data_IF_755459505900
#
_entry.id   IF_755459505900
#
_cell.length_a   1.000
_cell.length_b   1.000
_cell.length_c   1.000
_cell.angle_alpha   90.00
_cell.angle_beta   90.00
_cell.angle_gamma   90.00
#
_symmetry.space_group_name_H-M   'P 1'
#
loop_
_entity.id
_entity.type
_entity.pdbx_description
1 polymer ?
#
# COMPACT_ATOMS: atom_id res chain seq x y z
N UNK A 1 21.58 -60.40 -19.32
CA UNK A 1 22.95 -59.93 -19.09
C UNK A 1 22.79 -58.86 -20.23
N UNK A 2 23.19 -57.86 -19.86
CA UNK A 2 22.86 -56.29 -21.19
C UNK A 2 21.51 -56.01 -21.27
N UNK A 3 21.39 -55.01 -20.44
CA UNK A 3 20.49 -53.32 -21.09
C UNK A 3 21.08 -52.31 -19.86
N UNK A 4 20.34 -52.82 -18.66
CA UNK A 4 20.65 -51.72 -17.56
C UNK A 4 21.71 -51.22 -16.95
N UNK A 5 23.72 -51.93 -17.08
CA UNK A 5 24.58 -51.40 -16.77
C UNK A 5 25.04 -49.92 -17.47
N UNK A 6 24.57 -50.25 -18.59
CA UNK A 6 25.51 -49.07 -19.57
C UNK A 6 24.74 -47.38 -19.39
N UNK A 7 23.53 -47.23 -19.07
CA UNK A 7 22.65 -45.92 -18.88
C UNK A 7 23.29 -45.49 -17.00
N UNK A 8 23.98 -46.26 -16.32
CA UNK A 8 24.60 -45.56 -15.40
C UNK A 8 25.99 -45.00 -15.14
N UNK A 9 26.09 -45.74 -16.16
CA UNK A 9 27.94 -45.21 -16.37
C UNK A 9 28.30 -43.84 -17.31
N UNK A 10 26.80 -43.41 -18.33
CA UNK A 10 27.07 -42.09 -18.68
C UNK A 10 26.58 -40.69 -18.12
N UNK A 11 25.93 -41.16 -17.11
CA UNK A 11 25.12 -40.09 -15.83
C UNK A 11 26.31 -39.69 -15.31
N UNK A 12 27.31 -40.50 -14.63
CA UNK A 12 28.32 -40.05 -14.29
C UNK A 12 29.44 -39.90 -14.14
N UNK A 13 29.76 -39.89 -15.42
CA UNK A 13 30.74 -38.65 -16.32
C UNK A 13 30.31 -37.14 -16.74
N UNK A 14 28.97 -37.37 -16.89
CA UNK A 14 28.09 -35.82 -17.16
C UNK A 14 28.50 -35.05 -15.92
N UNK A 15 28.16 -35.51 -14.58
CA UNK A 15 28.26 -34.74 -13.33
C UNK A 15 29.69 -34.14 -12.77
N UNK A 16 30.54 -35.50 -13.11
CA UNK A 16 32.21 -35.15 -12.86
C UNK A 16 33.02 -34.06 -13.73
N UNK A 17 31.80 -33.96 -15.09
CA UNK A 17 33.01 -32.93 -15.91
C UNK A 17 32.17 -31.15 -15.49
N UNK A 18 30.52 -31.15 -14.92
CA UNK A 18 30.22 -30.17 -14.86
C UNK A 18 30.68 -29.70 -13.50
N UNK A 19 30.87 -30.24 -12.53
CA UNK A 19 31.78 -30.44 -11.76
C UNK A 19 32.71 -29.61 -11.60
N UNK A 20 33.89 -30.00 -12.74
CA UNK A 20 35.32 -29.54 -13.14
C UNK A 20 34.93 -28.14 -13.62
N UNK A 21 34.05 -27.85 -14.46
CA UNK A 21 33.56 -26.92 -14.78
C UNK A 21 33.29 -25.71 -13.66
N UNK A 22 32.99 -25.90 -12.27
CA UNK A 22 32.96 -25.30 -11.52
C UNK A 22 33.65 -24.23 -10.39
N UNK A 23 34.98 -25.47 -10.63
CA UNK A 23 36.15 -25.04 -9.75
C UNK A 23 37.32 -24.39 -11.00
N UNK A 24 37.18 -23.75 -12.13
CA UNK A 24 37.92 -22.79 -12.74
C UNK A 24 37.23 -21.74 -13.00
N UNK A 25 36.55 -20.89 -12.23
CA UNK A 25 36.23 -19.63 -12.12
C UNK A 25 37.34 -19.08 -11.46
N UNK A 26 38.56 -18.68 -12.18
CA UNK A 26 39.78 -18.23 -11.68
C UNK A 26 39.53 -16.52 -11.01
N UNK A 27 39.94 -16.19 -10.02
CA UNK A 27 39.66 -15.06 -9.18
C UNK A 27 40.83 -13.92 -9.96
N UNK A 28 40.05 -13.59 -10.92
CA UNK A 28 40.87 -11.75 -11.38
C UNK A 28 40.28 -11.06 -10.35
N UNK A 29 41.58 -10.76 -9.83
CA UNK A 29 41.31 -9.56 -8.85
C UNK A 29 41.71 -8.31 -9.31
N UNK A 30 40.88 -8.01 -10.03
CA UNK A 30 40.59 -6.27 -10.18
C UNK A 30 40.86 -5.55 -9.24
N UNK A 31 42.17 -4.43 -9.17
CA UNK A 31 41.99 -3.45 -8.28
C UNK A 31 41.74 -2.33 -9.25
N UNK A 32 40.76 -2.10 -8.92
CA UNK A 32 39.90 -0.52 -9.66
C UNK A 32 41.38 0.70 -8.86
N UNK A 33 41.77 1.55 -9.13
CA UNK A 33 42.47 2.29 -8.53
C UNK A 33 41.95 3.80 -8.23
N UNK A 34 42.35 4.10 -6.68
CA UNK A 34 41.87 5.35 -5.65
C UNK A 34 41.35 6.49 -6.97
N UNK A 35 40.24 6.80 -7.29
CA UNK A 35 40.07 8.23 -7.32
C UNK A 35 39.63 9.08 -6.17
N UNK A 36 40.43 9.94 -6.21
CA UNK A 36 40.35 10.74 -4.78
C UNK A 36 39.20 12.15 -5.51
N UNK A 37 37.94 12.01 -5.48
CA UNK A 37 37.30 13.35 -6.06
C UNK A 37 36.77 13.93 -4.76
N UNK A 38 37.25 14.75 -4.18
CA UNK A 38 36.92 15.57 -3.05
C UNK A 38 36.40 16.95 -3.65
N UNK A 39 34.78 16.81 -3.80
CA UNK A 39 34.59 17.74 -4.21
C UNK A 39 32.96 18.09 -3.28
N UNK A 40 32.77 18.70 -2.15
CA UNK A 40 31.87 18.90 -1.03
C UNK A 40 30.95 19.88 -2.12
N UNK A 41 29.65 18.98 -2.69
CA UNK A 41 28.19 19.50 -2.65
C UNK A 41 27.48 19.38 -1.70
N UNK A 42 27.71 19.72 -0.69
CA UNK A 42 26.43 19.73 0.42
C UNK A 42 25.11 20.77 -0.56
N UNK A 43 24.87 20.36 -1.69
CA UNK A 43 23.39 20.59 -2.03
C UNK A 43 22.51 19.55 -0.93
N UNK A 44 21.73 20.48 0.19
CA UNK A 44 20.91 19.77 1.26
C UNK A 44 19.59 18.87 0.49
N UNK A 45 19.99 18.05 -0.39
CA UNK A 45 18.88 17.11 -0.65
C UNK A 45 18.05 16.70 0.67
N UNK A 46 16.81 17.90 0.61
CA UNK A 46 16.06 17.20 1.92
C UNK A 46 15.54 15.76 1.72
N UNK A 47 16.19 14.92 2.13
CA UNK A 47 15.62 13.37 1.87
C UNK A 47 14.36 13.43 2.18
N UNK A 48 13.46 13.49 1.35
CA UNK A 48 11.93 13.95 1.92
C UNK A 48 11.33 12.78 1.07
N UNK A 49 11.35 11.56 2.13
CA UNK A 49 10.56 10.46 1.82
C UNK A 49 9.20 10.32 1.05
N UNK A 50 8.65 11.73 0.48
CA UNK A 50 7.06 12.14 -0.10
C UNK A 50 7.72 11.79 -1.73
N UNK A 51 7.08 10.60 -1.78
CA UNK A 51 6.81 10.35 -3.30
C UNK A 51 5.97 11.17 -4.54
N UNK A 52 5.77 11.10 -5.51
CA UNK A 52 4.62 11.79 -6.34
C UNK A 52 3.66 11.04 -6.42
N UNK A 53 3.06 11.76 -6.50
CA UNK A 53 0.95 10.89 -6.88
C UNK A 53 0.45 12.50 -7.52
N UNK A 54 -0.86 12.09 -7.50
CA UNK A 54 -2.33 12.69 -8.18
C UNK A 54 -3.07 12.67 -7.14
N UNK A 55 -3.88 13.28 -7.13
CA UNK A 55 -5.38 13.24 -6.65
C UNK A 55 -6.26 14.10 -6.85
N UNK A 56 -7.39 13.29 -7.27
CA UNK A 56 -9.18 13.75 -7.60
C UNK A 56 -9.77 13.61 -6.21
N UNK A 57 -11.28 13.51 -5.95
CA UNK A 57 -11.78 13.73 -5.06
C UNK A 57 -13.26 13.23 -5.39
N UNK A 58 -13.99 12.30 -5.32
CA UNK A 58 -15.31 12.14 -5.70
C UNK A 58 -16.15 11.99 -4.03
N UNK A 59 -17.73 11.57 -3.83
CA UNK A 59 -18.25 11.90 -2.87
C UNK A 59 -18.98 13.64 -2.91
N UNK A 60 -19.80 13.91 -1.60
CA UNK A 60 -20.07 14.89 -1.27
C UNK A 60 -18.76 15.95 -1.02
N UNK A 61 -18.71 17.30 -1.34
CA UNK A 61 -17.74 18.06 -0.01
C UNK A 61 -17.29 17.93 0.65
N UNK A 62 -17.88 17.54 1.96
CA UNK A 62 -17.48 17.47 2.78
C UNK A 62 -18.46 15.94 3.21
N UNK A 63 -18.36 15.26 2.55
CA UNK A 63 -18.99 13.81 3.19
C UNK A 63 -17.47 13.03 3.04
N UNK A 64 -17.60 11.61 2.86
CA UNK A 64 -16.82 10.24 3.23
C UNK A 64 -16.81 9.55 1.99
N UNK A 65 -16.74 10.31 0.63
CA UNK A 65 -16.47 9.34 -0.40
C UNK A 65 -17.81 8.68 -0.29
N UNK A 66 -17.90 7.89 -0.19
CA UNK A 66 -18.92 6.21 -0.31
C UNK A 66 -19.29 5.24 1.05
N UNK A 67 -19.93 5.09 1.24
CA UNK A 67 -20.11 3.92 2.04
C UNK A 67 -20.10 2.78 1.07
N UNK A 68 -20.53 2.66 -0.30
CA UNK A 68 -20.19 1.11 -0.83
C UNK A 68 -18.78 0.45 -1.50
N UNK A 69 -17.69 1.14 -0.39
CA UNK A 69 -16.62 1.04 -1.15
C UNK A 69 -16.31 -0.23 -1.02
N UNK A 70 -15.11 -0.70 -1.74
CA UNK A 70 -14.50 -1.68 -1.95
C UNK A 70 -13.98 -2.99 -1.24
N UNK A 71 -13.52 -1.77 0.13
CA UNK A 71 -13.14 -2.57 0.92
C UNK A 71 -13.94 -3.27 2.10
N UNK A 72 -15.36 -2.72 1.67
CA UNK A 72 -16.26 -3.58 2.67
C UNK A 72 -16.81 -2.92 4.21
N UNK A 73 -16.34 -1.76 4.12
CA UNK A 73 -16.39 -0.87 5.37
C UNK A 73 -17.37 -0.34 5.65
N UNK A 74 -18.63 -0.22 4.68
CA UNK A 74 -19.54 0.23 4.87
C UNK A 74 -20.06 2.13 5.52
N UNK A 75 -20.93 2.04 6.20
CA UNK A 75 -20.62 3.51 6.89
C UNK A 75 -19.97 3.65 8.03
N UNK A 76 -19.26 2.56 8.05
CA UNK A 76 -18.03 2.91 9.13
C UNK A 76 -16.62 3.89 8.59
N UNK A 77 -17.00 4.50 7.63
CA UNK A 77 -15.82 5.64 6.87
C UNK A 77 -16.22 7.09 7.03
N UNK A 78 -17.44 7.23 7.32
CA UNK A 78 -17.50 8.35 8.04
C UNK A 78 -17.80 8.41 9.52
N UNK A 79 -17.43 7.04 9.92
CA UNK A 79 -17.20 7.75 11.40
C UNK A 79 -15.87 7.68 12.12
N UNK A 80 -15.92 7.91 13.09
CA UNK A 80 -14.51 7.83 13.77
C UNK A 80 -14.38 6.20 13.90
N UNK A 81 -12.79 6.05 13.60
CA UNK A 81 -11.71 6.44 13.52
C UNK A 81 -11.36 7.29 12.38
N UNK A 82 -11.86 6.87 11.01
CA UNK A 82 -11.91 6.98 9.61
C UNK A 82 -12.45 8.28 9.53
N UNK A 83 -13.25 8.91 10.43
CA UNK A 83 -13.63 10.77 10.25
C UNK A 83 -13.54 11.17 8.61
N UNK A 84 -14.28 10.23 7.68
CA UNK A 84 -14.48 10.50 6.37
C UNK A 84 -12.62 11.24 5.96
N UNK A 85 -12.03 11.03 6.73
CA UNK A 85 -10.54 10.73 6.13
C UNK A 85 -10.01 9.50 5.42
N UNK A 86 -10.40 9.28 4.31
CA UNK A 86 -10.54 8.39 3.42
C UNK A 86 -10.20 8.39 1.66
N UNK A 87 -9.82 7.25 1.52
CA UNK A 87 -9.54 7.05 -0.36
C UNK A 87 -10.06 6.16 -1.25
N UNK A 88 -10.68 6.57 -2.09
CA UNK A 88 -10.47 5.39 -3.30
C UNK A 88 -8.84 5.21 -4.00
N UNK A 89 -8.17 4.14 -4.05
CA UNK A 89 -6.91 3.45 -4.71
C UNK A 89 -7.30 3.23 -5.88
N UNK A 90 -6.23 4.16 -6.65
CA UNK A 90 -6.28 3.72 -8.09
C UNK A 90 -4.75 2.18 -7.96
N UNK A 91 -5.16 1.14 -9.10
CA UNK A 91 -3.85 -0.04 -8.71
C UNK A 91 -3.12 -0.29 -7.89
N UNK A 92 -2.20 0.92 -8.00
CA UNK A 92 -0.94 0.57 -7.12
C UNK A 92 -0.95 1.05 -5.49
N UNK A 93 -2.74 1.53 -5.50
CA UNK A 93 -2.91 1.49 -4.16
C UNK A 93 -3.79 0.21 -3.52
N UNK A 94 -5.03 0.35 -3.67
CA UNK A 94 -5.94 -0.66 -3.58
C UNK A 94 -5.84 -2.42 -3.78
N UNK A 95 -4.52 -2.64 -4.78
CA UNK A 95 -3.84 -3.94 -4.93
C UNK A 95 -4.56 -5.36 -4.97
N UNK A 96 -5.86 -4.92 -5.39
CA UNK A 96 -7.10 -5.99 -5.34
C UNK A 96 -7.16 -6.44 -4.04
N UNK A 97 -7.41 -5.03 -3.13
CA UNK A 97 -8.25 -5.40 -1.56
C UNK A 97 -6.83 -5.77 -0.94
N UNK A 98 -5.92 -6.10 -1.47
CA UNK A 98 -4.67 -6.05 -0.36
C UNK A 98 -4.04 -4.88 0.21
N UNK A 99 -4.15 -3.33 -0.36
CA UNK A 99 -4.29 -2.23 0.41
C UNK A 99 -5.58 -2.01 1.25
N UNK A 100 -6.76 -2.28 1.49
CA UNK A 100 -7.57 -2.17 2.33
C UNK A 100 -7.21 -1.84 3.88
N UNK A 101 -7.37 -0.64 4.39
CA UNK A 101 -6.92 -0.31 5.54
C UNK A 101 -5.54 0.38 5.95
N UNK A 102 -5.17 0.61 4.19
CA UNK A 102 -2.97 1.26 4.39
C UNK A 102 -3.80 2.53 4.91
N UNK A 103 -2.94 3.25 5.67
CA UNK A 103 -3.02 4.40 5.75
C UNK A 103 -1.14 5.68 5.20
N UNK A 104 -1.77 6.41 4.22
CA UNK A 104 -0.80 7.53 3.48
C UNK A 104 -1.40 8.93 4.19
N UNK A 105 -0.03 8.89 4.48
CA UNK A 105 -0.49 10.69 4.37
C UNK A 105 0.00 11.55 3.16
N UNK A 106 -1.12 11.99 2.59
CA UNK A 106 -0.87 13.42 1.46
C UNK A 106 -0.92 14.61 1.64
N UNK A 107 -0.10 15.55 1.07
CA UNK A 107 -0.07 16.64 0.84
C UNK A 107 -0.18 17.14 -0.39
N UNK A 108 -0.72 18.42 -0.40
CA UNK A 108 -0.05 19.28 -1.94
C UNK A 108 0.37 20.76 -1.64
N UNK A 109 1.23 21.64 -2.81
CA UNK A 109 1.76 22.47 -3.02
C UNK A 109 2.00 23.08 -3.80
N UNK A 110 1.35 22.73 -5.06
CA UNK A 110 1.51 23.33 -6.30
C UNK A 110 -0.18 23.89 -6.69
N UNK A 111 -0.77 24.09 -5.92
CA UNK A 111 -1.92 24.79 -5.68
C UNK A 111 -2.12 26.16 -5.03
N UNK A 112 -2.35 27.38 -5.23
CA UNK A 112 -2.57 28.62 -4.44
C UNK A 112 -3.64 28.30 -3.11
N UNK A 113 -4.56 27.59 -3.17
CA UNK A 113 -5.47 27.03 -1.96
C UNK A 113 -4.55 25.82 -1.08
N UNK A 114 -3.91 25.44 -1.29
CA UNK A 114 -2.78 23.98 -0.78
C UNK A 114 -2.27 24.67 0.25
N UNK A 115 -2.17 24.41 1.77
CA UNK A 115 -1.78 24.52 3.15
C UNK A 115 0.09 24.13 2.82
N UNK A 116 0.23 23.07 2.55
CA UNK A 116 1.55 22.41 2.27
C UNK A 116 1.60 21.58 3.55
N UNK A 117 0.53 21.36 4.49
CA UNK A 117 0.23 20.59 5.16
C UNK A 117 -0.25 19.29 5.04
N UNK A 118 0.35 17.95 5.65
CA UNK A 118 -0.18 17.11 5.28
C UNK A 118 -1.20 16.66 5.85
N UNK A 119 -2.33 15.42 5.47
CA UNK A 119 -3.63 14.72 6.23
C UNK A 119 -2.94 13.40 6.13
N UNK A 120 -3.63 12.84 7.23
CA UNK A 120 -3.39 10.74 6.46
C UNK A 120 -4.74 10.93 6.35
N UNK A 121 -4.95 9.58 5.48
CA UNK A 121 -6.20 9.00 4.75
C UNK A 121 -5.87 7.28 4.72
N UNK A 122 -6.95 6.83 4.78
CA UNK A 122 -7.04 5.29 4.74
C UNK A 122 -7.57 5.07 3.33
N UNK A 123 -7.04 3.84 2.73
CA UNK A 123 -7.81 3.51 1.40
C UNK A 123 -8.65 2.34 1.71
N UNK A 124 -10.06 2.73 1.67
CA UNK A 124 -11.37 2.17 1.97
C UNK A 124 -11.97 1.94 0.86
N UNK A 125 -11.69 2.17 -0.86
CA UNK A 125 -12.44 1.68 -1.76
C UNK A 125 -11.35 1.61 -3.05
N UNK A 126 -12.25 1.04 -4.57
CA UNK A 126 -11.05 1.36 -5.66
C UNK A 126 -11.27 1.93 -6.75
N UNK A 127 -10.48 2.99 -7.20
CA UNK A 127 -10.86 3.69 -8.30
C UNK A 127 -10.12 2.89 -9.66
N UNK A 128 -10.97 2.84 -10.33
CA UNK A 128 -10.31 1.57 -11.78
C UNK A 128 -9.76 2.44 -12.80
N UNK A 129 -10.59 3.53 -12.69
CA UNK A 129 -10.41 4.78 -13.92
C UNK A 129 -9.20 5.55 -13.23
N UNK A 130 -8.66 5.75 -12.24
CA UNK A 130 -7.55 6.15 -11.82
C UNK A 130 -6.07 5.65 -12.48
N UNK A 131 -6.04 6.46 -13.91
CA UNK A 131 -4.57 6.06 -14.69
C UNK A 131 -3.30 6.06 -14.29
N UNK A 132 -3.10 7.09 -13.40
CA UNK A 132 -2.06 7.20 -13.27
C UNK A 132 -1.49 6.44 -12.64
N UNK A 133 0.34 6.22 -12.41
CA UNK A 133 0.96 5.30 -11.58
C UNK A 133 0.63 5.41 -9.89
N UNK A 134 0.08 6.70 -9.60
CA UNK A 134 -0.13 6.51 -8.08
C UNK A 134 -1.06 7.64 -8.21
N UNK A 135 -2.48 7.11 -7.75
CA UNK A 135 -3.64 8.09 -7.57
C UNK A 135 -4.30 7.73 -6.61
N UNK A 136 -4.80 8.78 -5.73
CA UNK A 136 -5.77 8.86 -4.40
C UNK A 136 -7.61 9.49 -5.01
N UNK A 137 -8.03 8.72 -5.44
CA UNK A 137 -9.19 9.72 -5.12
C UNK A 137 -9.88 9.65 -3.94
N UNK A 138 -9.49 10.71 -3.36
CA UNK A 138 -9.93 11.16 -1.81
C UNK A 138 -11.43 11.77 -1.55
N UNK A 139 -11.82 11.60 -0.26
CA UNK A 139 -13.26 11.79 -0.13
C UNK A 139 -13.29 13.27 -0.03
N UNK A 140 -14.12 14.10 -0.18
CA UNK A 140 -14.87 15.67 -0.24
C UNK A 140 -13.51 16.09 0.83
N UNK A 141 -14.04 15.77 2.09
CA UNK A 141 -13.58 16.23 3.56
C UNK A 141 -11.82 15.72 3.17
N UNK A 142 -11.22 14.44 2.74
CA UNK A 142 -9.80 14.36 2.96
C UNK A 142 -9.26 15.32 1.75
N UNK A 143 -10.41 15.56 0.68
CA UNK A 143 -9.51 16.86 -0.37
C UNK A 143 -9.28 18.01 0.34
N UNK A 144 -10.37 18.71 0.64
CA UNK A 144 -10.57 20.03 1.57
C UNK A 144 -9.85 19.97 2.59
N UNK A 145 -9.11 18.78 3.10
CA UNK A 145 -8.49 19.27 4.55
C UNK A 145 -6.95 19.38 4.31
N UNK A 146 -6.82 19.06 3.28
CA UNK A 146 -5.21 19.65 2.38
C UNK A 146 -5.55 21.07 2.39
N UNK A 147 -6.29 21.91 2.28
CA UNK A 147 -6.51 23.18 1.70
C UNK A 147 -6.22 24.27 3.25
N UNK A 148 -5.82 25.74 2.59
CA UNK A 148 -5.78 26.63 3.80
C UNK A 148 -7.24 26.58 4.37
N UNK A 149 -7.00 27.14 5.84
CA UNK A 149 -8.35 27.09 6.30
C UNK A 149 -9.14 28.33 5.12
N UNK A 150 -10.58 27.86 5.50
CA UNK A 150 -11.47 28.81 4.25
C UNK A 150 -11.48 28.78 2.42
N UNK A 151 -10.47 27.47 2.19
CA UNK A 151 -9.96 27.24 0.94
C UNK A 151 -10.63 26.12 0.18
N UNK A 152 -10.86 25.21 1.16
CA UNK A 152 -11.39 23.71 0.99
C UNK A 152 -11.96 23.65 0.02
N UNK A 153 -13.38 24.42 -0.74
CA UNK A 153 -14.01 24.63 -1.72
C UNK A 153 -12.92 25.16 -3.11
N UNK A 154 -11.96 25.93 -2.55
CA UNK A 154 -11.74 26.44 -4.13
C UNK A 154 -10.65 24.99 -4.49
N UNK A 155 -10.02 24.63 -3.18
CA UNK A 155 -9.23 23.68 -3.63
C UNK A 155 -9.55 22.60 -4.15
N UNK A 156 -11.01 21.87 -3.98
CA UNK A 156 -12.08 21.25 -4.22
C UNK A 156 -12.51 21.26 -5.97
N UNK A 157 -12.77 22.45 -6.39
CA UNK A 157 -12.58 23.23 -7.77
C UNK A 157 -11.86 23.38 -8.48
N UNK A 158 -10.78 22.92 -8.25
CA UNK A 158 -9.72 22.48 -9.01
C UNK A 158 -9.51 20.81 -9.65
N UNK A 159 -10.28 20.39 -8.79
CA UNK A 159 -10.76 18.91 -9.22
C UNK A 159 -9.58 17.76 -9.14
N UNK A 160 -8.48 18.26 -9.69
CA UNK A 160 -7.20 17.42 -10.34
C UNK A 160 -6.00 18.15 -9.91
N UNK A 161 -5.52 17.65 -8.30
CA UNK A 161 -3.91 17.80 -8.55
C UNK A 161 -2.58 17.17 -8.31
N UNK A 162 -2.05 17.84 -8.61
CA UNK A 162 -0.60 17.18 -8.18
C UNK A 162 -0.44 17.17 -6.57
N UNK A 163 0.04 15.69 -6.10
CA UNK A 163 0.13 15.67 -4.57
C UNK A 163 1.55 15.01 -4.45
N UNK A 164 1.93 14.78 -3.01
CA UNK A 164 3.10 14.09 -3.10
C UNK A 164 2.21 12.99 -1.43
N UNK A 165 3.43 12.15 -1.35
CA UNK A 165 1.95 11.43 -0.60
C UNK A 165 4.01 10.20 -0.01
N UNK A 166 3.31 9.62 1.21
CA UNK A 166 4.11 8.69 1.82
C UNK A 166 3.12 7.70 2.20
N UNK A 167 3.77 6.34 2.62
CA UNK A 167 3.03 5.65 3.31
C UNK A 167 3.55 5.57 4.87
N UNK A 168 2.42 5.36 5.78
CA UNK A 168 2.43 5.18 7.32
C UNK A 168 2.12 4.26 8.48
N UNK A 169 2.62 3.90 9.11
CA UNK A 169 1.39 2.72 9.97
C UNK A 169 0.15 3.87 10.35
N UNK A 170 -1.29 3.06 9.97
CA UNK A 170 -2.08 3.41 11.12
C UNK A 170 -2.03 3.97 12.43
N UNK A 171 -2.60 4.98 12.82
CA UNK A 171 -3.42 4.90 14.16
C UNK A 171 -4.39 5.50 14.68
N UNK A 172 -4.90 4.50 15.30
CA UNK A 172 -6.21 3.74 15.89
C UNK A 172 -5.79 3.96 17.32
N UNK A 173 -5.45 4.40 17.63
CA UNK A 173 -5.11 4.45 19.34
C UNK A 173 -6.82 4.71 19.84
N UNK A 174 -6.65 4.09 20.51
CA UNK A 174 -8.09 3.61 21.21
C UNK A 174 -9.26 2.77 21.08
N UNK A 175 -9.21 2.04 19.89
CA UNK A 175 -9.82 1.43 19.38
C UNK A 175 -9.43 0.27 18.93
N UNK A 176 -10.36 -0.78 19.07
CA UNK A 176 -9.76 -2.05 19.03
C UNK A 176 -9.86 -2.74 17.36
N UNK A 177 -8.98 -3.66 17.23
CA UNK A 177 -9.26 -4.63 15.69
C UNK A 177 -10.67 -4.78 15.66
N UNK A 178 -11.74 -4.55 14.62
CA UNK A 178 -12.79 -4.94 14.71
C UNK A 178 -13.29 -6.09 13.68
N UNK A 179 -14.21 -7.00 13.81
CA UNK A 179 -14.29 -7.59 12.58
C UNK A 179 -15.54 -7.61 12.67
N UNK A 180 -16.30 -6.93 11.65
CA UNK A 180 -17.87 -7.34 10.90
C UNK A 180 -17.51 -8.34 9.65
N UNK A 181 -18.58 -9.12 10.32
CA UNK A 181 -19.36 -10.29 9.79
C UNK A 181 -20.07 -10.23 8.49
N UNK A 182 -19.95 -10.90 7.07
CA UNK A 182 -20.39 -10.48 5.97
C UNK A 182 -22.29 -11.05 6.52
N UNK A 183 -22.78 -10.35 6.17
CA UNK A 183 -24.01 -10.45 6.12
C UNK A 183 -24.76 -12.32 5.49
N UNK A 184 -24.12 -12.48 3.98
CA UNK A 184 -24.06 -13.82 3.51
C UNK A 184 -23.56 -14.89 4.24
N UNK A 185 -22.66 -14.87 5.67
CA UNK A 185 -22.39 -15.88 6.08
C UNK A 185 -23.25 -16.66 7.26
N UNK A 186 -22.93 -17.79 6.96
CA UNK A 186 -24.31 -18.99 7.41
C UNK A 186 -23.10 -20.08 8.31
N UNK A 187 -23.85 -21.01 8.55
CA UNK A 187 -23.31 -22.35 9.06
C UNK A 187 -21.84 -23.29 8.29
N UNK A 188 -21.94 -22.87 6.50
CA UNK A 188 -21.40 -23.24 6.21
C UNK A 188 -20.28 -22.44 5.01
N UNK A 189 -20.70 -21.10 5.33
CA UNK A 189 -19.42 -19.94 4.63
C UNK A 189 -19.09 -18.90 6.02
N UNK A 190 -18.22 -18.11 6.14
CA UNK A 190 -17.96 -17.56 6.73
C UNK A 190 -17.05 -15.99 5.49
N UNK A 191 -17.26 -14.87 5.70
CA UNK A 191 -16.81 -13.84 5.54
C UNK A 191 -17.12 -12.66 6.59
N UNK A 192 -15.68 -11.72 6.58
CA UNK A 192 -15.74 -11.02 7.49
C UNK A 192 -14.77 -10.18 7.01
N UNK A 193 -14.88 -8.25 7.15
CA UNK A 193 -13.94 -7.33 6.78
C UNK A 193 -13.28 -7.02 8.12
N UNK A 194 -12.29 -6.84 8.35
CA UNK A 194 -11.29 -6.51 9.25
C UNK A 194 -10.64 -4.70 8.91
N UNK A 195 -10.81 -4.02 10.09
CA UNK A 195 -10.69 -2.46 10.25
C UNK A 195 -10.10 -2.66 11.23
N UNK A 196 -9.22 -1.09 11.78
CA UNK A 196 -8.39 -0.45 12.78
C UNK A 196 -7.17 -1.20 12.77
N UNK A 197 -6.78 -1.82 11.84
CA UNK A 197 -5.30 -2.67 11.62
C UNK A 197 -4.35 -1.68 11.60
N UNK A 198 -3.06 -1.48 12.01
CA UNK A 198 -2.44 -0.63 11.88
C UNK A 198 -1.33 -0.85 10.92
N UNK A 199 -1.06 -2.31 10.56
CA UNK A 199 0.22 -2.55 9.47
C UNK A 199 -0.23 -3.59 8.23
N UNK A 200 -1.59 -3.52 8.07
CA UNK A 200 -2.12 -4.23 7.06
C UNK A 200 -2.44 -5.67 7.30
N UNK A 201 -3.09 -6.52 6.46
CA UNK A 201 -3.27 -8.15 6.83
C UNK A 201 -2.47 -9.20 5.81
N UNK A 202 -1.87 -9.99 6.77
CA UNK A 202 -0.85 -10.92 5.78
C UNK A 202 -1.48 -12.31 5.66
N UNK A 203 -2.36 -12.51 6.51
CA UNK A 203 -3.34 -13.88 6.73
C UNK A 203 -4.48 -13.85 8.17
N UNK A 204 -5.32 -14.96 7.79
CA UNK A 204 -6.41 -14.11 8.49
C UNK A 204 -6.92 -16.16 8.81
N UNK A 205 -6.47 -16.64 10.11
CA UNK A 205 -6.93 -17.94 10.11
C UNK A 205 -7.92 -18.32 11.38
N UNK A 206 -8.93 -19.27 10.75
CA UNK A 206 -9.97 -19.50 12.13
C UNK A 206 -10.04 -20.62 13.14
N UNK A 207 -10.37 -20.58 14.46
CA UNK A 207 -9.85 -21.95 14.81
C UNK A 207 -11.09 -21.87 15.83
N UNK A 208 -12.18 -23.09 15.79
CA UNK A 208 -13.22 -22.82 16.73
C UNK A 208 -12.49 -23.25 17.85
N UNK A 209 -13.19 -22.62 19.05
CA UNK A 209 -13.12 -22.93 20.12
C UNK A 209 -13.90 -23.81 20.52
N UNK A 210 -12.60 -24.84 21.40
CA UNK A 210 -12.82 -26.18 21.63
C UNK A 210 -13.92 -26.14 23.33
N UNK A 211 -14.86 -27.07 23.48
CA UNK A 211 -15.36 -27.46 24.40
C UNK A 211 -13.91 -27.77 25.68
N UNK A 212 -13.94 -26.35 26.53
CA UNK A 212 -14.16 -26.74 27.92
C UNK A 212 -14.80 -27.44 28.30
N UNK A 213 -14.30 -28.93 28.63
CA UNK A 213 -14.95 -29.62 29.30
C UNK A 213 -15.03 -29.09 31.20
N UNK A 214 -15.63 -28.04 31.86
CA UNK A 214 -16.00 -28.00 33.09
C UNK A 214 -15.91 -29.00 34.00
#
# INVERSE_FOLDING_TARGET
MTMEAVLSFHHSSYFFILFLLLLLKSCSAFHPKILNASIISTSAVSNSNWSPAVATWYGSPNGDGSEGGACGYGPTVGQAPFNSMISAGGNSLFQSGNGCGECYQVKCTGNAACSGNPVTVTITDSCPGCSESVHFDLSGTAFGAMAKSGQADQLRNAGFIQIQYLRMKCNYRGWEINFHVDAGSNPYYFATVIEYEDEGIAAVDLQEAGLLSL
#
